data_IF_731856550036
#
_entry.id   IF_731856550036
#
_cell.length_a   1.000
_cell.length_b   1.000
_cell.length_c   1.000
_cell.angle_alpha   90.00
_cell.angle_beta   90.00
_cell.angle_gamma   90.00
#
_symmetry.space_group_name_H-M   'P 1'
#
loop_
_entity.id
_entity.type
_entity.pdbx_description
1 polymer ?
#
# COMPACT_ATOMS: atom_id res chain seq x y z
N UNK A 1 0.58 3.30 -16.36
CA UNK A 1 0.56 4.17 -17.37
C UNK A 1 2.24 5.45 -17.53
N UNK A 2 3.23 4.43 -18.62
CA UNK A 2 4.48 5.68 -18.58
C UNK A 2 3.58 5.94 -19.87
N UNK A 3 3.69 7.55 -19.39
CA UNK A 3 3.29 8.73 -20.56
C UNK A 3 4.80 8.97 -21.39
N UNK A 4 4.44 8.53 -22.47
CA UNK A 4 6.06 9.05 -23.57
C UNK A 4 6.09 10.70 -23.71
N UNK A 5 5.09 11.28 -23.46
CA UNK A 5 4.84 13.08 -23.52
C UNK A 5 5.94 14.03 -23.59
N UNK A 6 7.40 13.30 -23.09
CA UNK A 6 8.58 14.32 -23.02
C UNK A 6 9.43 13.68 -24.49
N UNK A 7 8.99 12.71 -24.95
CA UNK A 7 9.84 12.49 -26.16
C UNK A 7 9.37 13.52 -26.98
N UNK A 8 8.69 13.85 -27.14
CA UNK A 8 7.55 14.74 -28.07
C UNK A 8 8.25 16.30 -27.88
N UNK A 9 8.43 16.56 -27.10
CA UNK A 9 8.30 18.17 -26.53
C UNK A 9 9.65 19.00 -25.80
N UNK A 10 10.49 18.36 -25.77
CA UNK A 10 12.04 19.18 -25.27
C UNK A 10 11.57 19.40 -23.77
N UNK A 11 10.54 19.33 -23.15
CA UNK A 11 9.91 19.32 -21.89
C UNK A 11 11.18 19.47 -20.77
N UNK A 12 11.47 19.95 -20.02
CA UNK A 12 12.72 19.84 -18.43
C UNK A 12 12.49 18.64 -17.58
N UNK A 13 11.15 17.72 -17.67
CA UNK A 13 11.26 16.71 -16.43
C UNK A 13 10.23 15.57 -17.02
N UNK A 14 11.39 14.34 -16.57
CA UNK A 14 10.36 13.11 -16.15
C UNK A 14 10.53 12.50 -14.66
N UNK A 15 9.69 12.48 -14.09
CA UNK A 15 9.53 12.45 -12.73
C UNK A 15 8.55 11.00 -12.91
N UNK A 16 9.16 9.58 -13.10
CA UNK A 16 8.43 8.58 -12.53
C UNK A 16 8.69 8.60 -11.05
N UNK A 17 7.41 8.16 -10.73
CA UNK A 17 7.19 7.68 -9.19
C UNK A 17 6.96 6.53 -9.65
N UNK A 18 7.38 5.19 -9.17
CA UNK A 18 7.20 4.01 -9.42
C UNK A 18 5.90 3.66 -8.59
N UNK A 19 5.24 4.43 -7.67
CA UNK A 19 4.51 3.79 -7.14
C UNK A 19 4.22 2.64 -6.04
N UNK A 20 4.58 1.59 -6.73
CA UNK A 20 5.24 0.04 -6.89
C UNK A 20 5.51 -0.75 -7.84
N UNK A 21 6.33 -1.82 -7.84
CA UNK A 21 7.19 -2.83 -8.77
C UNK A 21 5.99 -4.00 -8.87
N UNK A 22 5.04 -4.28 -9.77
CA UNK A 22 4.66 -5.41 -9.53
C UNK A 22 5.26 -6.32 -9.43
N UNK A 23 6.86 -6.75 -10.28
CA UNK A 23 7.57 -7.94 -9.94
C UNK A 23 7.99 -8.13 -8.38
N UNK A 24 7.55 -7.61 -7.91
CA UNK A 24 8.38 -7.91 -6.09
C UNK A 24 6.71 -8.07 -5.36
N UNK A 25 5.57 -7.39 -6.12
CA UNK A 25 4.43 -8.37 -5.24
C UNK A 25 4.19 -9.23 -5.84
N UNK A 26 4.50 -9.93 -6.96
CA UNK A 26 3.71 -11.04 -7.58
C UNK A 26 5.67 -12.22 -7.31
N UNK A 27 5.70 -13.21 -6.70
CA UNK A 27 7.17 -13.40 -6.55
C UNK A 27 6.91 -14.26 -7.56
N UNK A 28 8.84 -14.36 -8.76
CA UNK A 28 8.74 -15.61 -9.45
C UNK A 28 7.77 -14.91 -11.19
N UNK A 29 7.48 -13.86 -11.02
CA UNK A 29 6.22 -13.51 -11.99
C UNK A 29 7.33 -13.13 -13.50
N UNK A 30 8.44 -13.06 -13.31
CA UNK A 30 9.76 -12.84 -14.43
C UNK A 30 9.51 -14.07 -14.81
N UNK A 31 10.60 -14.89 -14.01
CA UNK A 31 10.66 -16.88 -14.49
C UNK A 31 9.38 -17.29 -14.91
N UNK A 32 8.19 -17.07 -13.99
CA UNK A 32 6.65 -17.88 -14.67
C UNK A 32 5.76 -17.16 -15.24
N UNK A 33 6.22 -16.31 -16.42
CA UNK A 33 5.84 -15.09 -17.79
C UNK A 33 4.81 -15.66 -17.78
N UNK A 34 4.70 -17.17 -18.37
CA UNK A 34 3.76 -17.63 -19.00
C UNK A 34 2.32 -17.72 -18.09
N UNK A 35 2.80 -18.36 -16.94
CA UNK A 35 1.27 -17.87 -16.29
C UNK A 35 0.15 -17.05 -15.61
N UNK A 36 1.35 -16.08 -15.87
CA UNK A 36 0.65 -14.60 -15.48
C UNK A 36 0.25 -13.66 -16.99
N UNK A 37 0.97 -13.62 -17.59
CA UNK A 37 0.74 -12.66 -18.74
C UNK A 37 -0.18 -12.40 -19.30
N UNK A 38 -1.28 -13.81 -19.26
CA UNK A 38 -2.49 -13.43 -20.35
C UNK A 38 -3.45 -12.68 -19.25
N UNK A 39 -3.24 -12.82 -18.16
CA UNK A 39 -4.11 -11.91 -17.28
C UNK A 39 -3.47 -10.46 -17.10
N UNK A 40 -2.23 -10.37 -16.58
CA UNK A 40 -1.32 -9.39 -15.87
C UNK A 40 -0.44 -8.57 -16.69
N UNK A 41 -0.45 -8.96 -18.32
CA UNK A 41 0.30 -8.26 -19.29
C UNK A 41 1.66 -8.36 -18.55
N UNK A 42 2.46 -8.59 -17.68
CA UNK A 42 3.43 -8.13 -17.00
C UNK A 42 4.69 -8.07 -17.53
N UNK A 43 4.64 -8.91 -19.26
CA UNK A 43 5.56 -8.53 -20.71
C UNK A 43 5.63 -7.48 -21.01
N UNK A 44 4.83 -6.89 -21.15
CA UNK A 44 4.25 -5.76 -21.30
C UNK A 44 4.69 -4.11 -20.41
N UNK A 45 4.45 -4.33 -19.31
CA UNK A 45 4.75 -3.50 -17.63
C UNK A 45 6.05 -4.05 -17.52
N UNK A 46 6.87 -4.92 -17.26
CA UNK A 46 8.17 -4.99 -16.95
C UNK A 46 9.25 -4.69 -18.10
N UNK A 47 8.34 -4.75 -19.37
CA UNK A 47 9.36 -3.66 -20.56
C UNK A 47 9.22 -2.35 -20.46
N UNK A 48 8.20 -2.01 -19.90
CA UNK A 48 7.78 -0.29 -19.59
C UNK A 48 8.58 0.29 -18.30
N UNK A 49 8.53 -0.88 -17.35
CA UNK A 49 9.34 -0.36 -16.10
C UNK A 49 10.68 -0.08 -16.36
N UNK A 50 11.50 -0.78 -17.18
CA UNK A 50 12.72 -0.99 -17.58
C UNK A 50 13.08 0.00 -18.60
N UNK A 51 12.04 0.57 -19.41
CA UNK A 51 12.37 1.54 -20.31
C UNK A 51 12.42 2.98 -19.32
N UNK A 52 11.02 3.14 -18.11
CA UNK A 52 10.86 4.14 -18.09
C UNK A 52 12.32 4.41 -16.81
N UNK A 53 12.31 3.74 -16.08
CA UNK A 53 13.60 3.37 -15.18
C UNK A 53 14.71 4.22 -15.92
N UNK A 54 15.06 4.16 -16.93
CA UNK A 54 16.50 4.06 -17.54
C UNK A 54 16.36 5.69 -18.40
N UNK A 55 15.05 6.22 -18.76
CA UNK A 55 14.88 7.44 -19.76
C UNK A 55 14.99 8.20 -18.76
N UNK A 56 14.28 8.39 -17.67
CA UNK A 56 14.14 9.34 -15.97
C UNK A 56 15.17 10.43 -16.13
N UNK A 57 15.18 11.29 -16.29
CA UNK A 57 16.25 12.66 -15.59
C UNK A 57 17.10 11.69 -13.93
N UNK A 58 15.52 11.56 -13.48
CA UNK A 58 16.18 11.45 -11.91
C UNK A 58 14.74 11.05 -11.56
N UNK A 59 15.06 9.69 -10.25
CA UNK A 59 13.70 8.72 -9.98
C UNK A 59 13.73 9.42 -8.19
N UNK A 60 12.56 9.81 -8.06
CA UNK A 60 12.23 9.68 -6.27
C UNK A 60 11.34 8.31 -6.16
N UNK A 61 12.01 7.89 -4.79
CA UNK A 61 11.30 6.55 -3.93
C UNK A 61 11.05 7.35 -2.65
N UNK A 62 9.98 6.69 -2.22
CA UNK A 62 9.10 6.92 -0.67
C UNK A 62 10.26 6.22 0.26
N UNK A 63 10.83 5.18 -0.10
CA UNK A 63 12.07 4.86 0.85
C UNK A 63 13.37 4.43 0.47
N UNK A 64 14.53 4.57 1.40
CA UNK A 64 15.66 3.34 1.26
C UNK A 64 15.09 1.72 0.48
N UNK A 65 14.59 1.24 1.61
CA UNK A 65 14.07 -0.15 1.35
C UNK A 65 13.20 -0.22 -0.21
N UNK A 66 12.67 0.96 -1.23
CA UNK A 66 11.79 1.00 -2.37
C UNK A 66 13.23 0.74 -3.07
N UNK A 67 14.46 1.21 -2.92
CA UNK A 67 15.61 1.29 -3.49
C UNK A 67 16.42 -0.22 -3.56
N UNK A 68 16.91 -0.38 -2.38
CA UNK A 68 18.46 -1.57 -2.01
C UNK A 68 17.89 -2.13 -0.66
N UNK A 69 16.20 -2.11 -0.54
CA UNK A 69 15.90 -2.97 0.52
C UNK A 69 16.32 -3.05 1.94
N UNK A 70 16.82 -4.37 2.73
CA UNK A 70 17.63 -4.44 3.47
C UNK A 70 18.95 -5.11 3.91
N UNK A 71 19.37 -5.19 5.03
CA UNK A 71 20.85 -5.97 5.06
C UNK A 71 20.31 -7.61 4.55
N UNK A 72 18.76 -8.27 4.87
CA UNK A 72 18.00 -9.08 5.00
C UNK A 72 17.37 -9.32 3.56
N UNK A 73 17.07 -7.88 2.96
CA UNK A 73 15.89 -8.45 1.65
C UNK A 73 16.82 -7.54 0.67
N UNK A 74 15.83 -7.79 -0.23
CA UNK A 74 16.51 -7.13 -1.69
C UNK A 74 15.28 -6.22 -2.09
N UNK A 75 15.66 -4.85 -2.44
CA UNK A 75 14.56 -3.49 -2.75
C UNK A 75 14.34 -4.01 -3.61
N UNK A 76 12.84 -3.28 -3.92
CA UNK A 76 12.10 -3.46 -5.63
C UNK A 76 13.05 -3.17 -6.79
N UNK A 77 13.72 -1.98 -6.63
CA UNK A 77 14.46 -1.64 -7.94
C UNK A 77 15.73 -2.48 -7.98
N UNK A 78 16.15 -2.63 -6.60
CA UNK A 78 17.78 -3.91 -6.40
C UNK A 78 17.16 -5.06 -7.43
N UNK A 79 15.71 -5.22 -7.63
CA UNK A 79 15.21 -6.70 -7.84
C UNK A 79 15.36 -6.44 -9.43
N UNK A 80 15.89 -5.68 -10.31
CA UNK A 80 15.27 -5.30 -11.54
C UNK A 80 16.85 -4.93 -12.13
N UNK A 81 17.92 -4.95 -11.32
CA UNK A 81 19.40 -4.99 -11.84
C UNK A 81 19.46 -6.61 -12.57
N UNK A 82 19.29 -7.76 -11.95
CA UNK A 82 19.23 -8.87 -13.05
C UNK A 82 18.12 -9.68 -12.96
N UNK A 83 17.50 -10.35 -14.25
CA UNK A 83 16.32 -11.32 -14.30
C UNK A 83 16.13 -11.01 -15.46
N UNK A 84 15.34 -12.50 -15.87
CA UNK A 84 14.53 -13.16 -17.32
C UNK A 84 13.88 -13.40 -17.24
N UNK A 85 13.05 -12.96 -18.31
CA UNK A 85 11.79 -13.41 -19.21
C UNK A 85 11.80 -14.86 -19.93
N UNK A 86 12.09 -15.82 -19.31
CA UNK A 86 11.67 -16.69 -20.60
C UNK A 86 11.55 -16.46 -21.86
N UNK A 87 12.01 -17.31 -23.12
CA UNK A 87 11.30 -16.79 -24.67
C UNK A 87 10.98 -15.12 -24.82
N UNK A 88 11.48 -14.37 -23.92
CA UNK A 88 11.38 -13.22 -24.26
C UNK A 88 12.46 -12.17 -24.52
N UNK A 89 13.14 -12.25 -23.40
CA UNK A 89 14.47 -11.39 -23.22
C UNK A 89 15.28 -11.71 -21.83
N UNK A 90 16.59 -11.59 -21.39
CA UNK A 90 17.46 -11.44 -20.28
C UNK A 90 17.65 -9.79 -20.13
N UNK A 91 17.80 -9.81 -18.85
CA UNK A 91 18.39 -8.94 -18.60
C UNK A 91 19.31 -8.37 -17.35
N UNK A 92 20.61 -8.37 -18.27
CA UNK A 92 21.93 -8.84 -17.49
C UNK A 92 22.41 -7.20 -16.46
N UNK A 93 21.65 -6.02 -16.94
CA UNK A 93 21.87 -4.98 -15.85
C UNK A 93 20.94 -3.95 -16.02
N UNK A 94 20.17 -4.32 -15.72
CA UNK A 94 18.42 -3.40 -16.02
C UNK A 94 17.98 -2.17 -15.09
N UNK A 95 19.38 -2.25 -14.04
CA UNK A 95 18.98 -0.33 -13.45
C UNK A 95 20.05 -0.99 -12.27
N UNK A 96 20.87 0.22 -11.56
CA UNK A 96 22.18 0.33 -10.19
C UNK A 96 21.30 0.90 -9.67
N UNK A 97 21.44 0.19 -8.25
CA UNK A 97 21.28 1.00 -6.62
C UNK A 97 21.92 2.04 -6.39
N UNK A 98 22.98 1.83 -7.02
CA UNK A 98 23.82 3.69 -6.67
C UNK A 98 24.15 4.19 -7.83
N UNK A 99 22.82 4.37 -8.83
CA UNK A 99 22.73 5.26 -9.58
C UNK A 99 22.40 6.78 -9.27
N UNK A 100 23.28 7.63 -9.39
CA UNK A 100 23.18 9.22 -8.55
C UNK A 100 21.81 9.56 -9.09
N UNK A 101 20.75 9.05 -9.89
CA UNK A 101 19.12 9.50 -10.02
C UNK A 101 18.50 9.24 -8.99
N UNK A 102 18.66 8.49 -8.20
CA UNK A 102 18.13 8.12 -7.33
C UNK A 102 17.65 8.76 -5.78
N UNK A 103 16.69 9.23 -5.67
CA UNK A 103 16.44 10.06 -4.57
C UNK A 103 15.54 9.54 -3.64
N UNK A 104 15.71 9.70 -2.20
CA UNK A 104 14.44 9.40 -1.48
C UNK A 104 13.71 10.80 -1.13
N UNK A 105 12.53 10.80 -1.48
CA UNK A 105 11.66 11.77 -1.00
C UNK A 105 10.34 11.30 -0.58
N UNK A 106 10.40 11.00 0.82
CA UNK A 106 9.51 10.60 1.49
C UNK A 106 8.31 11.68 1.54
N UNK A 107 6.73 10.78 0.94
CA UNK A 107 5.73 11.80 1.02
C UNK A 107 5.16 11.55 2.66
N UNK A 108 3.60 12.11 3.01
CA UNK A 108 3.34 12.56 3.87
C UNK A 108 1.60 12.20 4.20
N UNK A 109 0.86 12.46 5.13
CA UNK A 109 -0.18 12.61 5.31
C UNK A 109 -1.01 14.40 4.96
N UNK A 110 -2.03 14.70 4.24
CA UNK A 110 -2.78 15.92 4.84
C UNK A 110 -3.17 16.02 6.33
N UNK A 111 -2.07 17.15 7.17
CA UNK A 111 -2.16 17.33 8.52
C UNK A 111 -3.49 17.84 8.63
N UNK A 112 -4.39 18.59 7.58
CA UNK A 112 -5.49 19.38 7.56
C UNK A 112 -6.89 17.94 7.98
N UNK A 113 -6.60 16.66 7.35
CA UNK A 113 -7.63 15.81 7.39
C UNK A 113 -7.43 14.51 8.37
N UNK A 114 -5.56 14.45 8.75
CA UNK A 114 -5.33 13.31 9.15
C UNK A 114 -4.09 14.23 10.47
N UNK A 115 -4.55 14.27 11.75
CA UNK A 115 -3.95 14.73 12.64
C UNK A 115 -4.55 14.14 14.18
N UNK A 116 -4.17 14.39 14.76
CA UNK A 116 -3.54 13.43 16.82
C UNK A 116 -5.41 13.45 17.07
N UNK A 117 -5.57 12.47 17.79
CA UNK A 117 -6.80 11.78 18.33
C UNK A 117 -6.85 13.05 19.39
N UNK A 118 -6.34 13.33 19.89
CA UNK A 118 -6.35 14.07 21.28
C UNK A 118 -6.23 15.64 20.82
N UNK A 119 -6.48 15.80 19.73
CA UNK A 119 -6.81 17.93 19.47
C UNK A 119 -8.44 17.56 19.60
N UNK A 120 -9.00 17.87 20.16
CA UNK A 120 -10.24 17.88 20.86
C UNK A 120 -10.73 18.87 19.91
N UNK A 121 -10.17 20.19 19.74
CA UNK A 121 -10.90 21.37 19.09
C UNK A 121 -11.09 20.89 17.84
N UNK A 122 -10.09 19.99 17.57
CA UNK A 122 -10.56 20.12 15.76
C UNK A 122 -11.24 18.41 15.27
N UNK A 123 -11.42 17.83 16.28
CA UNK A 123 -12.22 16.77 16.39
C UNK A 123 -13.36 16.87 15.40
N UNK A 124 -14.04 16.29 14.21
CA UNK A 124 -15.34 16.24 13.29
C UNK A 124 -16.70 15.78 13.93
N UNK A 125 -16.59 16.19 15.15
CA UNK A 125 -17.98 15.74 15.99
C UNK A 125 -19.66 15.83 15.24
N UNK A 126 -19.86 15.93 14.23
CA UNK A 126 -20.38 16.20 13.64
C UNK A 126 -21.02 14.53 12.82
N UNK A 127 -19.97 14.16 12.23
CA UNK A 127 -19.52 12.50 11.78
C UNK A 127 -19.71 11.62 12.76
N UNK A 128 -19.72 11.59 13.82
CA UNK A 128 -19.80 10.85 15.14
C UNK A 128 -21.16 9.85 14.88
N UNK A 129 -22.36 10.58 14.94
CA UNK A 129 -23.70 9.30 14.66
C UNK A 129 -23.42 8.85 13.28
N UNK A 130 -22.64 8.92 12.18
CA UNK A 130 -22.83 8.35 11.09
C UNK A 130 -21.69 7.34 11.36
N UNK A 131 -20.39 7.83 11.90
CA UNK A 131 -19.38 6.32 12.04
C UNK A 131 -19.74 5.34 12.90
N UNK A 132 -20.78 5.90 14.14
CA UNK A 132 -21.36 5.01 15.36
C UNK A 132 -22.70 4.63 14.37
N UNK A 133 -23.15 4.71 13.54
CA UNK A 133 -23.88 3.81 12.96
C UNK A 133 -22.97 2.94 11.65
N UNK A 134 -22.37 3.28 11.12
CA UNK A 134 -20.93 2.50 10.24
C UNK A 134 -21.00 1.44 10.58
N UNK A 135 -20.57 1.52 12.37
CA UNK A 135 -19.64 0.48 12.94
C UNK A 135 -20.71 -0.58 14.04
N UNK A 136 -21.12 -0.16 14.21
CA UNK A 136 -22.24 -0.27 15.49
C UNK A 136 -23.71 -0.98 15.33
N UNK A 137 -24.13 -0.06 13.84
CA UNK A 137 -25.37 -0.74 13.57
C UNK A 137 -25.74 -1.93 13.41
N UNK A 138 -27.22 -2.41 13.68
CA UNK A 138 -27.35 -3.62 14.33
C UNK A 138 -27.76 -4.01 12.61
N UNK A 139 -28.29 -3.14 11.15
CA UNK A 139 -28.05 -3.40 10.01
C UNK A 139 -27.45 -3.83 9.28
N UNK A 140 -27.65 -4.54 8.35
CA UNK A 140 -26.61 -4.94 7.22
C UNK A 140 -27.51 -4.22 5.82
N UNK A 141 -26.64 -4.16 4.74
CA UNK A 141 -26.83 -3.22 3.72
C UNK A 141 -25.25 -3.03 2.85
N UNK A 142 -25.59 -2.37 1.81
CA UNK A 142 -24.25 -2.04 1.33
C UNK A 142 -23.40 -1.18 1.61
N UNK A 143 -23.58 -0.81 2.75
CA UNK A 143 -22.52 0.16 3.27
C UNK A 143 -21.63 -1.20 4.64
N UNK A 144 -22.13 -1.66 4.99
CA UNK A 144 -21.65 -2.52 5.69
C UNK A 144 -22.26 -3.68 6.00
N UNK A 145 -21.66 -4.94 6.41
CA UNK A 145 -22.32 -6.12 6.18
C UNK A 145 -21.48 -6.69 7.94
N UNK A 146 -22.13 -7.38 8.79
CA UNK A 146 -22.19 -8.12 10.05
C UNK A 146 -22.20 -7.38 10.76
N UNK A 147 -22.19 -7.92 12.19
CA UNK A 147 -22.35 -7.05 13.26
C UNK A 147 -21.37 -7.02 14.82
N UNK A 148 -21.07 -6.31 15.27
CA UNK A 148 -20.07 -5.96 16.72
C UNK A 148 -21.09 -6.14 17.75
N UNK A 149 -20.83 -7.17 18.64
CA UNK A 149 -21.88 -7.95 19.60
C UNK A 149 -21.23 -6.73 20.81
N UNK A 150 -20.30 -6.27 20.97
CA UNK A 150 -19.96 -5.73 21.86
C UNK A 150 -18.93 -4.22 21.82
N UNK A 151 -19.89 -3.28 21.62
CA UNK A 151 -19.07 -1.97 21.53
C UNK A 151 -18.24 -1.53 22.20
N UNK A 152 -17.90 -2.38 23.61
CA UNK A 152 -17.06 -1.69 24.60
C UNK A 152 -15.71 -2.13 23.93
N UNK A 153 -15.47 -3.41 22.68
CA UNK A 153 -13.93 -3.88 22.85
C UNK A 153 -13.35 -2.64 22.06
N UNK A 154 -12.04 -2.95 22.16
CA UNK A 154 -11.01 -2.38 21.36
C UNK A 154 -11.32 -2.49 19.83
N UNK A 155 -10.83 -1.85 18.87
CA UNK A 155 -11.45 -2.02 17.57
C UNK A 155 -9.83 -2.29 16.45
N UNK A 156 -9.48 -3.39 16.69
CA UNK A 156 -8.20 -3.64 15.28
C UNK A 156 -9.24 -3.39 13.68
N UNK A 157 -8.61 -2.17 13.63
CA UNK A 157 -8.95 -1.69 12.43
C UNK A 157 -8.06 -1.64 11.30
N UNK A 158 -8.14 -2.35 10.09
CA UNK A 158 -7.89 -2.19 8.32
C UNK A 158 -8.46 -1.51 7.38
N UNK A 159 -7.93 -0.59 6.80
CA UNK A 159 -8.15 -0.27 5.46
C UNK A 159 -7.59 -0.20 4.06
N UNK A 160 -8.15 -0.65 3.29
CA UNK A 160 -7.23 -1.13 1.78
C UNK A 160 -8.42 -1.65 0.84
N UNK A 161 -7.71 -1.36 -0.61
CA UNK A 161 -8.22 -1.79 -1.90
C UNK A 161 -8.25 -3.52 -1.35
N UNK A 162 -9.62 -4.26 -1.74
CA UNK A 162 -9.40 -5.78 -1.87
C UNK A 162 -8.82 -6.51 -2.85
N UNK A 163 -7.80 -6.41 -2.59
CA UNK A 163 -6.35 -7.23 -3.79
C UNK A 163 -6.25 -8.36 -2.78
N UNK A 164 -4.84 -9.33 -3.61
CA UNK A 164 -4.47 -10.60 -2.78
C UNK A 164 -3.42 -10.04 -2.75
N UNK A 165 -3.41 -8.96 -2.81
CA UNK A 165 -1.41 -8.55 -1.98
C UNK A 165 -1.78 -7.70 -0.85
N UNK A 166 -3.12 -7.34 -0.61
CA UNK A 166 -3.74 -6.56 0.43
C UNK A 166 -3.90 -7.44 1.55
N UNK A 167 -4.27 -8.48 1.45
CA UNK A 167 -3.78 -10.06 2.08
C UNK A 167 -5.43 -9.43 3.17
N UNK A 168 -6.28 -8.82 3.14
CA UNK A 168 -7.47 -8.81 3.96
C UNK A 168 -8.25 -9.63 4.44
N UNK A 169 -8.22 -10.66 3.73
CA UNK A 169 -8.52 -12.48 4.09
C UNK A 169 -7.94 -12.79 5.40
N UNK A 170 -6.27 -12.78 5.04
CA UNK A 170 -5.50 -13.51 5.97
C UNK A 170 -5.43 -12.83 7.46
N UNK A 171 -5.75 -11.67 6.91
CA UNK A 171 -6.05 -11.11 8.45
C UNK A 171 -7.12 -11.76 9.22
N UNK A 172 -8.40 -11.47 8.43
CA UNK A 172 -9.76 -12.49 8.88
C UNK A 172 -9.34 -14.08 9.03
N UNK A 173 -8.75 -14.77 8.39
CA UNK A 173 -8.43 -15.87 8.87
C UNK A 173 -7.60 -16.00 10.09
N UNK A 174 -6.10 -14.90 9.90
CA UNK A 174 -5.70 -14.72 11.58
C UNK A 174 -6.19 -14.55 12.96
N UNK A 175 -7.33 -13.51 12.48
CA UNK A 175 -7.97 -12.97 13.37
C UNK A 175 -9.35 -13.92 13.97
N UNK A 176 -9.62 -15.03 12.98
CA UNK A 176 -10.86 -16.52 13.26
C UNK A 176 -10.00 -17.71 13.87
N UNK A 177 -8.98 -17.72 13.52
CA UNK A 177 -8.23 -18.99 14.30
C UNK A 177 -7.99 -18.51 15.68
N UNK A 178 -7.85 -17.24 16.10
CA UNK A 178 -6.94 -17.22 17.72
C UNK A 178 -8.11 -16.42 18.47
N UNK A 179 -9.05 -17.68 19.52
CA UNK A 179 -9.99 -17.02 20.15
C UNK A 179 -10.00 -16.50 21.01
N UNK A 180 -8.62 -16.10 21.56
CA UNK A 180 -8.43 -15.04 22.57
C UNK A 180 -7.91 -13.51 22.08
N UNK A 181 -7.46 -13.49 21.04
CA UNK A 181 -8.09 -12.12 20.05
C UNK A 181 -9.22 -11.89 19.90
N UNK A 182 -10.36 -12.77 19.76
CA UNK A 182 -11.71 -12.30 19.25
C UNK A 182 -12.50 -11.59 20.92
N UNK A 183 -11.55 -12.37 22.04
CA UNK A 183 -11.77 -11.67 23.17
C UNK A 183 -11.42 -10.44 23.91
N UNK A 184 -10.21 -9.88 23.48
CA UNK A 184 -9.89 -8.82 23.42
C UNK A 184 -10.37 -8.09 22.52
N UNK A 185 -10.48 -8.04 21.49
CA UNK A 185 -11.07 -7.02 20.15
C UNK A 185 -11.58 -7.49 19.02
N UNK A 186 -12.63 -6.41 18.64
CA UNK A 186 -13.29 -6.07 17.71
C UNK A 186 -12.89 -6.32 16.74
N UNK A 187 -12.76 -7.03 15.29
CA UNK A 187 -12.08 -6.60 14.09
C UNK A 187 -13.28 -6.03 12.99
N UNK A 188 -12.78 -4.69 12.56
CA UNK A 188 -13.31 -3.57 11.70
C UNK A 188 -12.47 -3.43 10.36
N UNK A 189 -13.15 -4.38 9.28
CA UNK A 189 -12.43 -3.88 7.81
C UNK A 189 -12.96 -3.12 6.89
N UNK A 190 -12.49 -2.28 6.26
CA UNK A 190 -13.01 -1.32 5.06
C UNK A 190 -12.17 -1.55 4.12
N UNK A 191 -13.01 -2.69 3.27
CA UNK A 191 -12.15 -3.25 1.81
C UNK A 191 -13.32 -3.30 0.89
N UNK A 192 -13.28 -3.63 -0.67
CA UNK A 192 -14.07 -3.44 -1.58
C UNK A 192 -15.38 -3.08 -1.48
N UNK A 193 -16.14 -2.92 -2.62
CA UNK A 193 -17.60 -1.97 -2.83
C UNK A 193 -18.49 -3.18 -2.95
N UNK A 194 -19.28 -3.55 -1.46
CA UNK A 194 -20.43 -3.84 -1.17
C UNK A 194 -21.92 -3.71 -2.79
N UNK A 195 -21.96 -2.09 -2.85
CA UNK A 195 -22.95 -1.97 -4.03
C UNK A 195 -22.91 -2.11 -4.67
N UNK A 196 -22.02 -2.65 -5.43
CA UNK A 196 -21.93 -3.00 -7.23
C UNK A 196 -21.14 -4.22 -7.51
N UNK A 197 -21.30 -4.90 -8.10
CA UNK A 197 -20.46 -6.37 -8.56
C UNK A 197 -19.32 -5.55 -9.15
N UNK A 198 -18.21 -5.90 -8.40
CA UNK A 198 -17.15 -6.01 -9.15
C UNK A 198 -16.51 -6.72 -10.22
N UNK A 199 -15.77 -5.56 -11.01
CA UNK A 199 -15.43 -5.99 -12.66
C UNK A 199 -14.07 -7.17 -12.66
N UNK A 200 -12.95 -6.70 -11.32
CA UNK A 200 -11.86 -7.06 -11.01
C UNK A 200 -11.95 -8.45 -10.52
N UNK A 201 -11.27 -9.21 -11.25
CA UNK A 201 -11.04 -10.37 -10.82
C UNK A 201 -10.55 -11.10 -9.27
N UNK A 202 -9.70 -10.24 -8.79
CA UNK A 202 -9.04 -10.65 -7.58
C UNK A 202 -9.74 -10.08 -6.70
N UNK A 203 -10.67 -9.31 -6.70
CA UNK A 203 -11.73 -8.36 -6.16
C UNK A 203 -12.65 -9.44 -5.89
N UNK A 204 -13.29 -10.02 -6.95
CA UNK A 204 -14.18 -11.12 -6.75
C UNK A 204 -13.55 -12.26 -6.18
N UNK A 205 -12.58 -12.39 -6.43
CA UNK A 205 -12.28 -14.05 -5.82
C UNK A 205 -11.73 -13.35 -4.11
N UNK A 206 -11.25 -12.48 -4.08
CA UNK A 206 -11.08 -12.02 -2.42
C UNK A 206 -12.62 -11.62 -1.44
N UNK A 207 -13.36 -11.34 -2.34
CA UNK A 207 -14.81 -11.34 -2.12
C UNK A 207 -15.47 -12.67 -1.31
N UNK A 208 -15.44 -13.74 -2.55
CA UNK A 208 -15.95 -15.03 -1.91
C UNK A 208 -14.96 -15.86 -0.52
N UNK A 209 -13.43 -15.38 -0.81
CA UNK A 209 -13.00 -15.88 0.16
C UNK A 209 -13.03 -15.39 1.15
N UNK A 210 -13.58 -14.34 1.90
CA UNK A 210 -13.82 -13.51 2.94
C UNK A 210 -15.10 -13.70 3.33
N UNK A 211 -16.13 -14.07 2.42
CA UNK A 211 -17.76 -14.48 3.40
C UNK A 211 -17.45 -16.15 3.19
N UNK A 212 -16.54 -16.49 3.23
CA UNK A 212 -15.82 -18.21 3.18
C UNK A 212 -15.56 -18.22 5.02
N UNK A 213 -14.53 -17.72 4.92
CA UNK A 213 -13.79 -17.34 6.17
C UNK A 213 -14.81 -16.69 7.05
N UNK A 214 -15.57 -15.61 7.26
CA UNK A 214 -16.06 -15.39 8.26
C UNK A 214 -17.64 -16.17 8.84
N UNK A 215 -17.97 -16.90 7.44
CA UNK A 215 -18.67 -18.61 8.01
C UNK A 215 -18.18 -19.27 8.76
N UNK A 216 -16.54 -19.94 8.15
CA UNK A 216 -15.92 -20.83 8.42
C UNK A 216 -15.25 -20.34 9.83
N UNK A 217 -15.12 -19.55 10.70
CA UNK A 217 -14.48 -19.19 11.84
C UNK A 217 -15.98 -18.53 12.98
N UNK A 218 -16.91 -18.35 12.25
CA UNK A 218 -18.18 -17.72 13.09
C UNK A 218 -18.14 -16.32 13.63
N UNK A 219 -17.56 -15.66 12.62
CA UNK A 219 -17.43 -14.44 12.95
C UNK A 219 -18.50 -13.51 13.27
N UNK A 220 -19.20 -13.73 13.28
CA UNK A 220 -20.33 -13.01 13.33
C UNK A 220 -20.58 -12.30 14.56
N UNK A 221 -20.88 -10.92 15.23
CA UNK A 221 -20.60 -10.82 16.42
C UNK A 221 -19.17 -9.70 17.08
N UNK A 222 -18.33 -10.23 15.83
CA UNK A 222 -17.20 -10.29 15.89
C UNK A 222 -15.79 -9.52 15.27
N UNK A 223 -17.05 -9.03 13.94
CA UNK A 223 -16.26 -8.58 12.91
C UNK A 223 -17.50 -7.31 12.15
N UNK A 224 -16.71 -6.68 11.86
CA UNK A 224 -17.49 -5.64 10.68
C UNK A 224 -17.09 -5.49 9.58
N UNK A 225 -17.54 -5.58 8.26
CA UNK A 225 -17.20 -5.83 7.11
C UNK A 225 -17.88 -4.31 6.43
N UNK A 226 -17.01 -3.15 6.25
CA UNK A 226 -17.36 -2.40 5.58
C UNK A 226 -17.01 -1.95 4.14
N UNK A 227 -17.84 -1.58 3.45
CA UNK A 227 -17.34 -0.64 1.90
C UNK A 227 -16.41 0.46 1.60
N UNK A 228 -16.08 -0.05 0.90
CA UNK A 228 -14.95 1.14 0.96
C UNK A 228 -14.86 2.90 0.58
N UNK A 229 -14.49 3.45 1.76
CA UNK A 229 -14.71 4.71 2.19
C UNK A 229 -13.98 5.71 1.32
N UNK A 230 -15.13 6.63 0.33
CA UNK A 230 -14.69 7.55 -0.31
C UNK A 230 -14.48 9.19 -0.03
N UNK A 231 -15.09 8.96 1.33
CA UNK A 231 -14.57 10.38 2.20
C UNK A 231 -13.56 10.73 2.80
N UNK A 232 -12.46 11.18 2.06
CA UNK A 232 -11.01 11.11 3.08
C UNK A 232 -11.27 11.96 4.38
N UNK A 233 -12.37 13.10 4.31
CA UNK A 233 -12.78 13.87 5.41
C UNK A 233 -13.03 13.01 7.01
N UNK A 234 -14.33 12.32 6.82
CA UNK A 234 -14.53 10.92 7.17
C UNK A 234 -13.42 10.15 8.12
N UNK A 235 -13.32 9.78 6.82
CA UNK A 235 -11.65 8.75 6.92
C UNK A 235 -10.91 8.75 8.31
N UNK A 236 -10.61 10.46 7.97
CA UNK A 236 -9.31 11.10 9.03
C UNK A 236 -10.40 11.03 10.57
N UNK A 237 -11.31 11.29 10.26
CA UNK A 237 -12.26 11.10 12.07
C UNK A 237 -12.21 9.69 12.72
N UNK A 238 -12.58 9.09 11.43
CA UNK A 238 -13.14 7.52 11.30
C UNK A 238 -11.41 7.05 11.98
N UNK A 239 -10.34 7.61 11.82
CA UNK A 239 -9.30 6.83 12.30
C UNK A 239 -8.97 7.40 13.76
N UNK A 240 -9.22 8.18 14.36
CA UNK A 240 -9.36 9.21 14.98
C UNK A 240 -10.42 8.67 16.06
N UNK A 241 -11.42 7.97 15.73
CA UNK A 241 -12.54 7.25 16.43
C UNK A 241 -12.21 6.00 17.20
N UNK A 242 -11.51 5.33 15.99
CA UNK A 242 -10.52 4.00 16.45
C UNK A 242 -9.34 4.02 17.68
N UNK A 243 -9.24 5.48 17.66
CA UNK A 243 -7.76 5.81 18.71
C UNK A 243 -8.95 5.60 19.97
N UNK A 244 -9.80 6.45 19.93
CA UNK A 244 -10.94 6.63 21.27
C UNK A 244 -11.05 5.23 21.89
N UNK A 245 -11.29 4.23 21.36
CA UNK A 245 -11.34 2.60 21.65
C UNK A 245 -10.22 2.33 22.35
N UNK A 246 -9.05 3.07 22.07
CA UNK A 246 -8.06 2.19 22.55
C UNK A 246 -7.53 0.77 21.80
N UNK A 247 -8.08 1.06 19.90
CA UNK A 247 -7.49 0.31 18.67
C UNK A 247 -6.31 0.12 18.13
N UNK A 248 -5.72 -0.58 17.28
CA UNK A 248 -4.89 -0.60 16.54
C UNK A 248 -5.14 -0.89 15.23
N UNK A 249 -4.55 -0.23 13.98
CA UNK A 249 -4.20 -0.08 12.95
C UNK A 249 -3.82 -1.30 12.54
N UNK A 250 -4.07 -2.37 11.54
CA UNK A 250 -3.49 -3.28 11.35
C UNK A 250 -3.11 -2.98 9.75
N UNK A 251 -2.19 -3.31 8.71
CA UNK A 251 -1.60 -3.66 7.59
C UNK A 251 -0.78 -4.72 7.40
N UNK A 252 -1.70 -6.03 6.77
CA UNK A 252 -1.40 -7.34 7.05
C UNK A 252 -0.33 -7.75 5.39
N UNK A 253 -0.71 -6.66 4.40
CA UNK A 253 -0.42 -7.26 3.26
C UNK A 253 0.94 -8.08 2.93
N UNK A 254 1.07 -9.32 1.96
CA UNK A 254 2.31 -9.66 1.33
C UNK A 254 3.20 -9.21 1.58
N UNK A 255 2.90 -7.77 0.39
CA UNK A 255 4.06 -6.88 0.37
C UNK A 255 3.11 -5.35 -0.05
N UNK A 256 3.89 -4.61 0.69
CA UNK A 256 3.24 -3.16 0.33
C UNK A 256 4.47 -2.14 -0.06
N UNK A 257 4.45 -1.41 -1.32
CA UNK A 257 5.55 -0.90 -1.40
C UNK A 257 5.85 0.25 -1.01
N UNK A 258 4.64 1.18 0.03
CA UNK A 258 4.90 2.18 0.88
C UNK A 258 4.02 2.06 2.05
N UNK A 259 2.42 2.09 1.55
CA UNK A 259 1.67 2.12 2.52
C UNK A 259 1.16 3.72 3.50
N UNK A 260 0.84 4.41 2.33
CA UNK A 260 -0.25 5.57 2.81
C UNK A 260 -1.15 5.71 4.19
N UNK A 261 -1.73 4.63 4.27
CA UNK A 261 -2.94 3.88 5.30
C UNK A 261 -1.77 3.99 7.06
N UNK A 262 -0.80 3.19 6.35
CA UNK A 262 -0.02 3.14 7.85
C UNK A 262 0.58 4.54 8.11
N UNK A 263 1.13 5.57 7.44
CA UNK A 263 1.25 6.98 7.62
C UNK A 263 -0.03 7.80 8.47
N UNK A 264 -1.34 7.80 7.74
CA UNK A 264 -2.53 8.12 7.57
C UNK A 264 -2.93 7.85 9.56
N UNK A 265 -2.72 6.67 10.35
CA UNK A 265 -3.13 5.88 11.13
C UNK A 265 -1.94 6.19 12.00
N UNK A 266 -0.65 6.60 11.95
CA UNK A 266 0.15 6.91 12.52
C UNK A 266 0.11 8.57 13.40
N UNK A 267 -0.16 9.10 12.04
CA UNK A 267 -0.53 10.46 12.09
C UNK A 267 -1.59 10.55 12.50
N UNK A 268 -3.04 10.19 12.69
CA UNK A 268 -4.18 10.40 14.09
C UNK A 268 -3.91 9.91 15.25
N UNK A 269 -2.50 9.21 15.58
CA UNK A 269 -2.10 8.25 16.56
C UNK A 269 -2.68 7.04 16.96
N UNK A 270 -2.97 6.63 15.52
CA UNK A 270 -3.11 5.39 15.98
C UNK A 270 -1.96 4.28 16.24
N UNK A 271 -2.06 3.78 17.29
CA UNK A 271 -1.29 2.42 17.10
C UNK A 271 -0.81 1.12 15.67
N UNK A 272 0.44 1.45 15.19
CA UNK A 272 -0.06 0.68 14.25
C UNK A 272 0.91 -0.44 14.17
N UNK A 273 0.63 -1.71 13.64
CA UNK A 273 1.11 -3.14 13.47
C UNK A 273 1.38 -3.16 12.20
N UNK A 274 2.38 -3.65 11.00
CA UNK A 274 1.97 -3.50 9.93
C UNK A 274 3.25 -4.68 9.14
N UNK A 275 2.76 -5.29 8.02
CA UNK A 275 4.04 -6.11 7.30
C UNK A 275 5.19 -5.32 7.35
N UNK A 276 6.27 -6.40 7.49
CA UNK A 276 7.81 -6.36 7.53
C UNK A 276 8.65 -6.32 5.89
N UNK A 277 7.46 -6.63 5.35
CA UNK A 277 7.61 -6.49 3.41
C UNK A 277 7.46 -5.76 2.87
N UNK A 278 8.36 -4.94 2.78
CA UNK A 278 8.02 -3.58 1.55
C UNK A 278 8.60 -1.94 2.93
N UNK A 279 7.72 -1.29 2.54
CA UNK A 279 7.81 0.21 3.02
C UNK A 279 7.53 0.43 4.12
N UNK A 280 6.51 -0.53 4.29
CA UNK A 280 6.24 -0.18 6.01
C UNK A 280 7.76 -0.78 7.15
N UNK A 281 8.16 -1.55 6.47
CA UNK A 281 9.76 -2.00 7.25
C UNK A 281 10.44 -0.80 7.43
N UNK A 282 10.77 -0.12 6.49
CA UNK A 282 11.34 1.31 6.97
C UNK A 282 10.40 2.54 7.80
N UNK A 283 9.18 2.53 7.36
CA UNK A 283 8.46 3.57 7.58
C UNK A 283 8.23 3.31 9.65
N UNK A 284 8.11 2.10 10.04
CA UNK A 284 7.61 1.73 11.69
C UNK A 284 9.36 1.53 12.09
N UNK A 285 9.49 1.92 13.31
CA UNK A 285 10.71 1.38 14.33
C UNK A 285 10.28 0.34 15.14
N UNK A 286 10.60 -0.86 15.28
CA UNK A 286 9.64 -1.78 15.44
C UNK A 286 9.85 -2.06 16.81
N UNK A 287 8.67 -1.78 17.75
CA UNK A 287 8.88 -1.99 19.49
C UNK A 287 8.77 -0.42 19.75
N UNK A 288 9.08 1.01 19.11
CA UNK A 288 8.91 2.16 19.48
C UNK A 288 8.06 2.95 18.50
N UNK A 289 7.81 3.14 17.30
CA UNK A 289 7.10 3.79 16.51
C UNK A 289 5.32 3.36 16.04
N UNK A 290 5.24 1.45 16.21
CA UNK A 290 4.60 0.72 15.84
C UNK A 290 5.35 -0.74 16.19
N UNK A 291 4.78 -2.10 15.36
CA UNK A 291 5.11 -3.11 15.54
C UNK A 291 5.29 -3.89 14.10
N UNK A 292 5.85 -4.89 13.65
CA UNK A 292 5.66 -5.43 12.35
C UNK A 292 5.17 -6.57 12.71
N UNK A 293 4.64 -7.07 11.80
CA UNK A 293 4.34 -8.76 11.91
C UNK A 293 4.84 -9.11 10.02
N UNK A 294 4.81 -10.43 10.32
CA UNK A 294 5.30 -11.51 9.21
C UNK A 294 3.93 -12.08 8.31
N UNK A 295 3.31 -11.56 7.34
CA UNK A 295 2.30 -11.98 6.63
C UNK A 295 1.96 -13.36 6.56
N UNK A 296 3.30 -14.30 6.21
CA UNK A 296 3.51 -15.58 6.32
C UNK A 296 3.63 -16.89 7.02
N UNK A 297 3.81 -15.95 8.69
CA UNK A 297 3.24 -16.55 9.72
C UNK A 297 2.19 -16.07 10.67
N UNK A 298 1.36 -16.67 9.99
CA UNK A 298 -0.21 -16.08 10.56
C UNK A 298 -0.33 -15.58 11.88
N UNK A 299 0.25 -17.09 12.77
CA UNK A 299 -0.57 -17.56 14.22
C UNK A 299 0.46 -16.70 14.89
N UNK A 300 1.97 -16.50 14.35
CA UNK A 300 3.00 -15.21 15.25
C UNK A 300 2.20 -14.32 15.58
N UNK A 301 2.43 -13.27 14.10
CA UNK A 301 1.12 -12.00 13.79
C UNK A 301 0.21 -12.15 14.49
N UNK A 302 -1.06 -13.01 14.89
CA UNK A 302 -1.70 -13.14 15.98
C UNK A 302 -1.33 -13.04 17.12
N UNK A 303 -0.56 -13.65 17.59
CA UNK A 303 0.36 -13.55 19.02
C UNK A 303 0.71 -11.99 19.38
N UNK A 304 1.58 -11.50 18.24
CA UNK A 304 1.59 -9.82 18.09
C UNK A 304 0.86 -9.32 18.76
N UNK A 305 -0.37 -9.93 18.02
CA UNK A 305 -1.68 -8.74 17.82
C UNK A 305 -2.39 -8.89 19.80
N UNK A 306 -2.51 -10.53 20.38
CA UNK A 306 -2.51 -10.66 21.97
C UNK A 306 -1.99 -10.12 22.89
N UNK A 307 -0.01 -9.89 22.32
CA UNK A 307 0.51 -9.34 23.18
C UNK A 307 0.25 -8.00 23.36
N UNK A 308 0.06 -7.24 22.30
CA UNK A 308 -0.42 -6.08 22.45
C UNK A 308 -1.61 -5.35 23.10
N UNK A 309 -2.94 -6.46 22.55
CA UNK A 309 -4.14 -5.57 24.04
C UNK A 309 -4.07 -6.02 25.16
N UNK A 310 -2.92 -7.09 25.46
CA UNK A 310 -3.17 -7.75 26.88
C UNK A 310 -1.80 -6.79 27.58
N UNK A 311 -0.85 -6.30 27.10
CA UNK A 311 -0.25 -5.15 27.86
C UNK A 311 -1.23 -3.76 27.66
N UNK A 312 -2.21 -3.53 26.61
CA UNK A 312 -2.68 -2.20 26.86
C UNK A 312 -3.73 -2.13 27.92
N UNK A 313 -4.03 -3.78 28.25
CA UNK A 313 -5.17 -4.00 29.26
C UNK A 313 -4.41 -4.14 30.80
N UNK A 314 -3.04 -4.55 30.78
CA UNK A 314 -2.29 -4.42 31.90
C UNK A 314 -1.78 -3.04 32.27
N UNK A 315 -1.28 -1.83 31.43
CA UNK A 315 -0.42 -0.98 31.67
C UNK A 315 -1.42 -0.07 30.17
N UNK A 316 -2.54 0.54 30.57
CA UNK A 316 -2.89 1.85 29.57
C UNK A 316 -2.00 2.41 28.90
N UNK A 317 -1.00 2.84 29.68
CA UNK A 317 0.20 3.88 29.28
C UNK A 317 1.16 3.31 28.32
N UNK A 318 1.03 2.11 27.95
CA UNK A 318 1.81 1.45 26.63
C UNK A 318 1.22 1.48 25.49
N UNK A 319 -0.18 2.05 25.19
CA UNK A 319 -0.70 2.14 24.47
C UNK A 319 -0.54 3.81 23.49
N UNK A 320 -0.60 4.90 24.90
CA UNK A 320 0.15 5.99 24.75
C UNK A 320 1.10 5.93 24.24
N UNK A 321 2.28 5.62 24.71
CA UNK A 321 3.87 4.93 24.22
C UNK A 321 3.83 4.78 22.72
N UNK A 322 3.28 4.06 22.56
CA UNK A 322 3.43 3.55 20.82
C UNK A 322 2.52 4.58 19.91
N UNK A 323 1.53 5.52 20.75
CA UNK A 323 0.87 6.78 19.90
C UNK A 323 1.87 7.60 19.81
N UNK A 324 2.34 8.01 20.56
CA UNK A 324 3.02 8.61 20.61
C UNK A 324 4.32 8.94 19.42
N UNK A 325 4.96 7.60 19.92
CA UNK A 325 6.39 6.82 19.13
C UNK A 325 5.86 7.01 17.84
N UNK A 326 4.74 6.95 17.06
CA UNK A 326 4.37 6.71 16.04
C UNK A 326 3.89 8.36 15.26
N UNK A 327 3.44 9.00 16.09
CA UNK A 327 3.68 10.70 15.66
C UNK A 327 4.82 11.45 15.88
N UNK A 328 5.71 10.75 16.87
CA UNK A 328 6.92 11.36 16.40
C UNK A 328 7.97 10.59 15.26
N UNK A 329 7.56 9.80 14.84
CA UNK A 329 8.12 9.12 13.70
C UNK A 329 7.93 10.21 12.32
N UNK A 330 6.55 10.32 12.41
CA UNK A 330 5.67 10.62 11.54
C UNK A 330 6.33 12.45 11.02
N UNK A 331 6.15 13.17 11.95
CA UNK A 331 7.03 14.52 11.85
C UNK A 331 8.47 14.89 11.59
N UNK A 332 9.17 13.85 11.99
CA UNK A 332 10.29 13.60 11.95
C UNK A 332 11.08 13.48 10.21
N UNK A 333 10.09 12.29 9.61
CA UNK A 333 10.05 11.83 8.49
C UNK A 333 9.23 11.90 7.77
N UNK A 334 7.99 12.04 7.42
CA UNK A 334 6.92 11.98 6.27
C UNK A 334 6.04 12.82 6.24
N UNK A 335 6.13 14.38 6.21
CA UNK A 335 5.58 15.28 5.52
C UNK A 335 5.27 15.61 4.30
N UNK A 336 4.58 16.64 3.94
CA UNK A 336 4.03 17.35 2.78
C UNK A 336 5.23 18.50 2.45
N UNK A 337 5.66 19.08 3.26
CA UNK A 337 6.54 19.98 3.28
C UNK A 337 8.20 19.87 3.48
N UNK A 338 8.52 18.80 3.98
CA UNK A 338 9.85 17.99 3.43
C UNK A 338 9.99 17.65 2.17
N UNK A 339 8.76 16.93 1.45
CA UNK A 339 8.65 16.89 0.22
C UNK A 339 8.83 17.27 -0.72
N UNK A 340 8.16 18.49 -0.62
CA UNK A 340 7.87 19.58 -1.48
C UNK A 340 9.36 20.50 -2.21
N UNK A 341 9.96 20.85 -0.38
CA UNK A 341 11.66 21.65 -0.56
C UNK A 341 12.97 20.77 -1.52
N UNK A 342 12.41 19.42 -1.00
CA UNK A 342 13.77 18.37 -1.58
C UNK A 342 13.30 19.06 -3.45
N UNK A 343 12.18 18.77 -3.08
CA UNK A 343 11.45 18.03 -4.87
C UNK A 343 11.89 19.59 -5.63
N UNK A 344 11.72 20.66 -4.79
CA UNK A 344 12.15 21.62 -5.88
C UNK A 344 13.83 21.96 -6.02
N UNK A 345 14.25 21.49 -4.91
CA UNK A 345 15.75 21.67 -5.21
C UNK A 345 16.09 20.45 -6.01
N UNK A 346 15.95 19.09 -6.00
CA UNK A 346 15.72 18.11 -6.89
C UNK A 346 15.88 18.75 -8.54
N UNK A 347 14.69 19.53 -8.61
CA UNK A 347 14.42 19.62 -9.63
C UNK A 347 15.57 20.69 -10.50
N UNK A 348 15.70 21.74 -9.77
CA UNK A 348 16.79 22.55 -10.41
C UNK A 348 18.42 21.76 -10.56
N UNK A 349 18.93 21.27 -9.71
CA UNK A 349 19.95 20.28 -9.76
C UNK A 349 20.11 19.34 -11.32
N UNK A 350 19.02 18.31 -11.40
CA UNK A 350 18.88 17.40 -12.73
C UNK A 350 18.65 18.17 -13.78
N UNK A 351 17.94 19.63 -13.81
CA UNK A 351 17.78 20.37 -15.10
C UNK A 351 18.66 20.94 -15.45
N UNK A 352 20.30 21.20 -14.34
CA UNK A 352 21.79 22.12 -14.69
C UNK A 352 22.16 20.23 -15.34
N UNK A 353 22.25 19.46 -14.68
CA UNK A 353 22.67 18.17 -14.86
C UNK A 353 22.40 17.41 -15.92
N UNK A 354 21.61 17.86 -16.73
CA UNK A 354 21.14 17.35 -17.99
C UNK A 354 21.97 18.15 -19.09
N UNK A 355 21.68 19.51 -19.02
CA UNK A 355 22.25 20.00 -20.01
C UNK A 355 23.90 20.00 -19.72
N UNK A 356 24.47 19.43 -19.12
CA UNK A 356 25.51 19.25 -18.97
C UNK A 356 26.35 18.02 -19.30
N UNK A 357 25.49 16.66 -19.17
CA UNK A 357 25.75 15.38 -19.60
C UNK A 357 25.03 14.81 -20.61
N UNK A 358 24.18 16.06 -21.88
CA UNK A 358 23.91 15.61 -22.93
C UNK A 358 24.28 14.77 -23.64
N UNK A 359 25.59 15.16 -23.71
CA UNK A 359 26.51 14.16 -24.94
C UNK A 359 26.15 12.72 -24.77
N UNK A 360 27.09 12.82 -23.04
CA UNK A 360 26.95 10.94 -22.79
C UNK A 360 25.40 10.55 -22.82
N UNK A 361 24.39 11.20 -22.33
CA UNK A 361 23.21 9.96 -22.57
C UNK A 361 22.48 10.02 -24.11
N UNK A 362 23.46 10.41 -24.92
CA UNK A 362 22.65 10.09 -26.33
C UNK A 362 22.60 8.37 -27.27
N UNK A 363 23.69 8.35 -26.86
CA UNK A 363 23.70 6.24 -26.74
C UNK A 363 22.29 5.88 -26.20
N UNK A 364 22.39 5.94 -24.98
CA UNK A 364 21.26 5.28 -23.78
C UNK A 364 20.13 5.42 -24.87
N UNK A 365 19.57 6.88 -24.61
CA UNK A 365 18.59 7.74 -25.69
C UNK A 365 18.16 6.70 -27.06
N UNK A 366 19.11 6.22 -27.75
CA UNK A 366 18.43 5.43 -29.00
C UNK A 366 18.51 4.17 -28.85
N UNK A 367 19.36 3.11 -27.65
CA UNK A 367 18.74 1.91 -27.20
C UNK A 367 17.56 2.37 -26.86
N UNK A 368 17.03 2.99 -25.81
CA UNK A 368 15.83 2.90 -25.43
C UNK A 368 14.51 3.39 -26.18
N UNK A 369 14.87 4.21 -27.46
CA UNK A 369 14.30 4.49 -28.66
C UNK A 369 13.90 3.28 -29.16
N UNK A 370 14.94 2.18 -29.48
CA UNK A 370 15.02 0.90 -30.68
C UNK A 370 14.56 0.01 -29.14
N UNK A 371 14.15 0.00 -28.11
CA UNK A 371 14.03 -0.98 -27.11
C UNK A 371 12.38 -0.93 -26.84
N UNK A 372 11.64 0.40 -27.01
CA UNK A 372 10.60 0.91 -26.84
C UNK A 372 9.72 0.82 -28.72
N UNK A 373 10.81 0.61 -29.84
CA UNK A 373 9.93 0.87 -30.86
C UNK A 373 10.03 -0.93 -31.41
N UNK A 374 10.43 -1.48 -31.13
CA UNK A 374 10.96 -2.88 -31.82
C UNK A 374 10.04 -4.16 -30.39
N UNK A 375 10.72 -3.87 -29.20
CA UNK A 375 9.60 -4.49 -28.21
C UNK A 375 8.12 -4.04 -27.60
N UNK A 376 8.55 -2.92 -26.70
CA UNK A 376 7.24 -2.43 -25.85
C UNK A 376 6.44 -2.59 -27.20
N UNK A 377 6.71 -1.68 -28.44
CA UNK A 377 5.34 -1.51 -29.10
C UNK A 377 4.73 -2.95 -29.62
N UNK A 378 5.21 -4.11 -29.91
CA UNK A 378 4.72 -5.29 -30.45
C UNK A 378 4.41 -5.89 -29.08
N UNK A 379 4.65 -5.95 -27.78
CA UNK A 379 4.09 -6.53 -26.81
C UNK A 379 2.80 -5.75 -26.48
N UNK A 380 2.31 -4.37 -26.45
CA UNK A 380 1.59 -3.68 -26.16
C UNK A 380 0.31 -3.79 -27.06
N UNK A 381 0.61 -3.89 -28.72
CA UNK A 381 -0.25 -4.27 -29.50
C UNK A 381 -1.06 -5.75 -29.41
N UNK A 382 0.09 -6.61 -28.88
CA UNK A 382 -0.56 -7.83 -28.84
C UNK A 382 -1.79 -8.03 -27.42
N UNK A 383 -1.75 -7.06 -26.87
CA UNK A 383 -3.08 -7.05 -25.20
C UNK A 383 -4.17 -6.94 -26.13
N UNK A 384 -5.30 -7.41 -25.78
CA UNK A 384 -6.57 -7.50 -26.26
C UNK A 384 -7.02 -6.37 -25.89
N UNK A 385 -7.56 -5.66 -27.00
CA UNK A 385 -8.18 -4.08 -26.80
C UNK A 385 -9.64 -4.59 -26.16
N UNK A 386 -9.76 -3.60 -25.49
CA UNK A 386 -11.22 -3.74 -24.33
C UNK A 386 -12.08 -3.41 -25.59
N UNK A 387 -13.28 -4.16 -25.15
CA UNK A 387 -14.84 -4.45 -26.01
C UNK A 387 -15.75 -3.90 -25.30
N UNK A 388 -16.46 -2.50 -26.46
CA UNK A 388 -17.49 -1.79 -25.50
C UNK A 388 -18.59 -3.02 -25.80
N UNK A 389 -18.96 -3.30 -24.75
CA UNK A 389 -20.23 -4.10 -24.60
C UNK A 389 -20.66 -5.17 -25.13
N UNK A 390 -20.97 -6.51 -24.61
CA UNK A 390 -22.04 -7.49 -25.26
C UNK A 390 -23.39 -6.13 -23.65
N UNK A 391 -24.35 -5.91 -24.77
CA UNK A 391 -25.30 -5.83 -24.00
C UNK A 391 -26.07 -6.64 -23.62
N UNK A 392 -26.51 -6.87 -22.10
CA UNK A 392 -27.42 -8.07 -20.96
C UNK A 392 -28.74 -7.86 -21.78
N UNK A 393 -28.85 -8.20 -23.53
CA UNK A 393 -30.36 -8.89 -23.16
C UNK A 393 -30.46 -10.56 -23.51
N UNK A 394 -30.76 -11.19 -22.81
CA UNK A 394 -31.71 -11.90 -22.88
C UNK A 394 -32.54 -12.59 -20.90
#
# INVERSE_FOLDING_TARGET
MVTLWPLCLHINWELPSAHALEKTKYPNSDIYLDKFDSQYHFSCQFTADLIAMNHTDFIITSTFQEIAGSKDSVGQYESHIAFTLPDLYRVVHGIDVFDPKFNIVSPGADMTVYFPYTETDKRLTAFHSEIEELLYSDVENDEHKFVLKDRNKPIIFSMARLDRVKNMTGLVEMYGKNAHLKDLANLVIVAGDHGKESKDREEQAEFKRMYSLIEEYKLKGHIRWISAQMNRVRNGELYRYICDTKGAFVQPAFYEAFGLTVIEAMTCGLPTIATCHGGPAEIIVNGVSGLHIDPYHSDKAADILVNFFEKCSEDPSYWDKMSEGGLKRIYEKYTWKLYSERLMTLTGVYGFWKYVSNLERRETRRYLEMFYALKYRSLAAAVPLAVDGESSDN
#
